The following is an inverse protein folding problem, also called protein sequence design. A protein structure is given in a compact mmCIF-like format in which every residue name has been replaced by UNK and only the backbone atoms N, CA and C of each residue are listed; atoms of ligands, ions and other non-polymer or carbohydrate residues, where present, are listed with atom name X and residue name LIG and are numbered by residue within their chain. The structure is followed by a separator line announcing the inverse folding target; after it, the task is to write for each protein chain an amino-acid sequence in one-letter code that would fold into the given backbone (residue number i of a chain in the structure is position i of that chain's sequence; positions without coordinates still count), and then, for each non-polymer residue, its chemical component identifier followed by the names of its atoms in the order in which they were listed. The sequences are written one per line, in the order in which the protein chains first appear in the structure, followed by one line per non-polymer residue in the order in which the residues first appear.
data_IF_596821874223
#
_entry.id   IF_596821874223
#
_cell.length_a   1.000
_cell.length_b   1.000
_cell.length_c   1.000
_cell.angle_alpha   90.00
_cell.angle_beta   90.00
_cell.angle_gamma   90.00
#
_symmetry.space_group_name_H-M   'P 1'
#
loop_
_entity.id
_entity.type
_entity.pdbx_description
1 polymer ?
#
# COMPACT_ATOMS: atom_id res chain seq x y z
N UNK A 1 -17.96 -15.08 12.90
CA UNK A 1 -17.30 -15.12 11.79
C UNK A 1 -16.35 -14.76 11.73
N UNK A 2 -14.98 -14.51 11.51
CA UNK A 2 -14.39 -13.40 11.12
C UNK A 2 -13.73 -12.82 10.12
N UNK A 3 -14.01 -11.89 9.94
CA UNK A 3 -14.06 -10.81 8.44
C UNK A 3 -12.66 -9.98 7.98
N UNK A 4 -12.25 -11.09 7.44
CA UNK A 4 -10.46 -10.54 7.01
C UNK A 4 -10.09 -10.39 5.78
N UNK A 5 -9.80 -8.82 5.08
CA UNK A 5 -9.52 -8.60 3.78
C UNK A 5 -8.17 -7.24 3.97
N UNK A 6 -7.26 -8.15 3.11
CA UNK A 6 -6.01 -6.80 2.70
C UNK A 6 -6.84 -5.76 2.36
N UNK A 7 -5.47 -4.69 2.72
CA UNK A 7 -6.07 -3.15 1.76
C UNK A 7 -6.20 -3.46 0.14
N UNK A 8 -5.13 -3.70 -0.31
CA UNK A 8 -5.29 -4.35 -1.80
C UNK A 8 -6.40 -4.81 -2.42
N UNK A 9 -6.95 -6.07 -1.86
CA UNK A 9 -8.35 -6.80 -2.72
C UNK A 9 -8.97 -6.01 -1.85
N UNK A 10 -9.31 -5.18 -0.78
CA UNK A 10 -10.60 -4.01 -0.17
C UNK A 10 -10.63 -3.01 -1.56
N UNK A 11 -9.85 -2.52 -1.87
CA UNK A 11 -9.48 -1.77 -2.99
C UNK A 11 -10.13 -2.15 -4.24
N UNK A 12 -9.72 -3.50 -4.67
CA UNK A 12 -10.39 -3.85 -5.69
C UNK A 12 -11.83 -4.56 -5.81
N UNK A 13 -12.20 -4.53 -4.42
CA UNK A 13 -13.68 -4.87 -4.17
C UNK A 13 -14.68 -3.16 -4.57
N UNK A 14 -14.20 -2.95 -4.21
CA UNK A 14 -14.76 -1.51 -4.10
C UNK A 14 -15.52 -0.73 -5.31
N UNK A 15 -14.73 -0.97 -6.34
CA UNK A 15 -14.85 -0.70 -7.84
C UNK A 15 -15.03 -1.69 -8.54
N UNK A 16 -15.44 -3.54 -7.92
CA UNK A 16 -15.58 -4.18 -8.86
C UNK A 16 -16.92 -5.30 -8.93
N UNK A 17 -17.66 -5.93 -10.02
CA UNK A 17 -18.77 -6.57 -10.95
C UNK A 17 -19.47 -7.33 -9.03
N UNK A 18 -20.10 -8.11 -9.15
CA UNK A 18 -20.68 -8.97 -7.97
C UNK A 18 -19.85 -10.26 -8.27
N UNK A 19 -19.76 -10.48 -9.42
CA UNK A 19 -19.04 -11.54 -9.90
C UNK A 19 -18.14 -11.51 -9.18
N UNK A 20 -16.70 -10.45 -9.54
CA UNK A 20 -15.37 -10.19 -9.15
C UNK A 20 -15.05 -10.32 -7.48
N UNK A 21 -16.53 -9.50 -7.28
CA UNK A 21 -16.39 -9.66 -5.63
C UNK A 21 -16.61 -10.83 -4.96
N UNK A 22 -17.47 -11.69 -5.25
CA UNK A 22 -17.12 -13.25 -5.02
C UNK A 22 -16.14 -13.81 -5.09
N UNK A 23 -15.62 -13.79 -6.32
CA UNK A 23 -14.15 -14.06 -6.33
C UNK A 23 -13.29 -14.17 -5.12
N UNK A 24 -13.18 -12.46 -5.20
CA UNK A 24 -12.18 -11.67 -4.16
C UNK A 24 -11.93 -12.63 -2.43
N UNK A 25 -13.33 -12.51 -2.52
CA UNK A 25 -13.97 -13.00 -1.04
C UNK A 25 -13.54 -14.45 -1.03
N UNK A 26 -13.79 -15.17 -1.79
CA UNK A 26 -12.86 -16.55 -1.81
C UNK A 26 -11.68 -16.54 -1.95
N UNK A 27 -10.91 -15.81 -2.39
CA UNK A 27 -9.62 -15.99 -2.07
C UNK A 27 -9.26 -15.22 -1.02
N UNK A 28 -9.87 -14.65 -0.41
CA UNK A 28 -9.65 -14.00 1.13
C UNK A 28 -9.82 -15.36 2.29
N UNK A 29 -10.64 -15.93 1.95
CA UNK A 29 -11.46 -17.09 2.62
C UNK A 29 -10.06 -17.97 2.88
N UNK A 30 -9.51 -18.60 1.34
CA UNK A 30 -8.78 -19.91 1.33
C UNK A 30 -7.71 -19.26 0.32
N UNK A 31 -6.75 -18.34 1.53
CA UNK A 31 -5.39 -17.97 0.64
C UNK A 31 -5.01 -19.18 0.29
N UNK A 32 -4.29 -18.82 -1.17
CA UNK A 32 -3.45 -19.53 -1.68
C UNK A 32 -2.08 -19.66 -1.26
N UNK A 33 -1.60 -20.49 -0.16
CA UNK A 33 -0.39 -20.90 0.62
C UNK A 33 1.37 -20.78 -0.70
N UNK A 34 0.63 -21.12 -1.95
CA UNK A 34 2.03 -21.50 -3.00
C UNK A 34 1.87 -20.13 -3.44
N UNK A 35 1.40 -18.80 -3.32
CA UNK A 35 1.51 -17.61 -3.70
C UNK A 35 3.00 -17.47 -3.73
N UNK A 36 3.90 -17.23 -4.82
CA UNK A 36 4.99 -16.86 -4.30
C UNK A 36 4.89 -15.62 -4.13
N UNK A 37 5.45 -14.74 -3.32
CA UNK A 37 5.14 -13.09 -3.71
C UNK A 37 6.40 -12.69 -4.75
N UNK A 38 5.98 -11.89 -5.98
CA UNK A 38 6.92 -11.63 -6.82
C UNK A 38 7.13 -10.02 -6.73
N UNK A 39 7.77 -9.47 -7.29
CA UNK A 39 8.67 -8.17 -7.08
C UNK A 39 9.47 -7.96 -5.71
N UNK A 40 9.61 -9.23 -4.67
CA UNK A 40 9.96 -8.73 -3.32
C UNK A 40 11.24 -7.92 -3.87
N UNK A 41 12.40 -8.21 -4.40
CA UNK A 41 13.58 -7.86 -4.34
C UNK A 41 13.10 -5.70 -4.62
N UNK A 42 11.83 -5.51 -6.25
CA UNK A 42 11.86 -4.65 -5.97
C UNK A 42 11.10 -3.78 -5.22
N UNK A 43 10.04 -4.11 -4.12
CA UNK A 43 9.48 -3.72 -2.92
C UNK A 43 10.76 -3.12 -1.81
N UNK A 44 11.42 -4.56 -1.68
CA UNK A 44 12.24 -4.40 -0.53
C UNK A 44 13.78 -2.65 -0.88
N UNK A 45 13.68 -2.50 -2.38
CA UNK A 45 14.64 -1.42 -2.72
C UNK A 45 13.98 -0.47 -3.12
N UNK A 46 12.51 0.19 -3.41
CA UNK A 46 11.42 0.83 -3.16
C UNK A 46 11.69 1.28 -1.38
N UNK A 47 11.18 0.19 -0.89
CA UNK A 47 11.26 1.05 0.91
C UNK A 47 12.42 1.39 0.96
N UNK A 48 13.55 0.94 0.83
CA UNK A 48 14.74 1.51 1.40
C UNK A 48 15.12 2.75 0.80
N UNK A 49 14.65 2.98 -0.27
CA UNK A 49 14.89 4.33 -0.75
C UNK A 49 13.88 5.64 -0.26
N UNK A 50 12.79 4.99 -0.41
CA UNK A 50 11.71 5.96 0.92
C UNK A 50 12.16 6.25 1.95
N UNK A 51 12.93 5.19 2.39
CA UNK A 51 13.16 4.98 4.35
C UNK A 51 14.64 6.30 4.20
N UNK A 52 15.43 6.30 3.39
CA UNK A 52 16.47 7.19 2.86
C UNK A 52 16.19 8.44 2.49
N UNK A 53 15.15 8.94 2.22
CA UNK A 53 14.19 10.46 2.05
C UNK A 53 14.58 10.52 0.53
N UNK A 54 14.66 9.35 -0.31
CA UNK A 54 14.50 9.37 -2.02
C UNK A 54 16.16 9.28 -2.73
N UNK A 55 16.92 8.87 -1.82
CA UNK A 55 18.15 8.73 -2.31
C UNK A 55 18.02 7.28 -3.17
N UNK A 56 18.38 7.20 -4.33
CA UNK A 56 18.14 6.51 -4.96
C UNK A 56 19.35 4.95 -5.52
N UNK A 57 20.29 4.97 -4.94
CA UNK A 57 21.34 3.89 -4.70
C UNK A 57 21.09 2.31 -4.39
N UNK A 58 19.70 2.63 -3.32
CA UNK A 58 18.91 1.33 -3.40
C UNK A 58 18.50 0.64 -4.43
N UNK A 59 18.05 1.52 -5.59
CA UNK A 59 16.91 0.99 -6.53
C UNK A 59 18.06 0.61 -7.64
N UNK A 60 19.14 1.75 -7.62
CA UNK A 60 20.15 1.75 -8.71
C UNK A 60 20.97 -0.07 -8.30
N UNK A 61 21.73 -0.21 -7.09
CA UNK A 61 21.85 -1.40 -6.97
C UNK A 61 21.04 -2.18 -6.70
N UNK A 62 19.97 -2.77 -6.66
CA UNK A 62 18.22 -3.79 -6.93
C UNK A 62 18.50 -4.14 -7.87
N UNK A 63 18.92 -3.06 -9.31
CA UNK A 63 18.74 -2.75 -10.60
C UNK A 63 19.89 -4.05 -11.02
N UNK A 64 21.43 -3.32 -10.75
CA UNK A 64 22.15 -3.74 -10.95
C UNK A 64 22.58 -5.62 -10.58
N UNK A 65 21.60 -5.73 -9.61
CA UNK A 65 21.93 -7.46 -8.95
C UNK A 65 21.13 -7.86 -10.01
N UNK A 66 19.68 -7.42 -10.74
CA UNK A 66 18.67 -8.45 -11.02
C UNK A 66 19.67 -8.53 -12.57
N UNK A 67 19.90 -7.09 -13.56
CA UNK A 67 21.00 -7.41 -14.16
C UNK A 67 21.69 -8.85 -14.23
N UNK A 68 22.74 -9.08 -13.04
CA UNK A 68 23.99 -10.28 -12.97
C UNK A 68 23.16 -11.28 -12.65
N UNK A 69 21.82 -11.47 -12.17
CA UNK A 69 21.37 -12.65 -11.89
C UNK A 69 21.09 -12.91 -13.32
N UNK A 70 21.34 -14.33 -13.48
CA UNK A 70 21.21 -15.74 -14.82
C UNK A 70 20.07 -16.42 -14.19
N UNK A 71 19.16 -16.30 -14.28
CA UNK A 71 17.65 -16.88 -13.98
C UNK A 71 17.90 -18.82 -15.12
N UNK A 72 17.42 -19.39 -14.34
CA UNK A 72 17.40 -20.72 -15.44
C UNK A 72 15.82 -20.97 -15.68
N UNK A 73 14.74 -20.94 -14.36
CA UNK A 73 13.22 -21.23 -14.16
C UNK A 73 12.73 -20.22 -14.99
N UNK A 74 11.69 -20.22 -16.05
CA UNK A 74 11.34 -19.41 -16.28
C UNK A 74 10.46 -18.88 -15.66
N UNK A 75 9.74 -19.20 -14.04
CA UNK A 75 9.32 -17.74 -13.44
C UNK A 75 10.15 -16.99 -12.70
N UNK A 76 11.00 -17.28 -12.24
CA UNK A 76 12.63 -16.69 -12.49
C UNK A 76 13.23 -15.96 -13.35
N UNK A 77 12.94 -16.09 -14.04
CA UNK A 77 13.25 -14.84 -15.81
C UNK A 77 11.91 -13.79 -15.74
N UNK A 78 10.66 -14.47 -15.51
CA UNK A 78 9.54 -13.66 -15.64
C UNK A 78 10.19 -12.50 -14.26
N UNK A 79 9.64 -12.92 -13.13
CA UNK A 79 10.03 -12.26 -12.09
C UNK A 79 11.28 -10.96 -11.57
N UNK A 80 12.30 -11.66 -12.41
CA UNK A 80 13.55 -11.04 -12.98
C UNK A 80 13.23 -9.45 -13.76
N UNK A 81 12.50 -10.23 -15.22
CA UNK A 81 12.33 -9.06 -15.82
C UNK A 81 11.14 -8.13 -15.09
N UNK A 82 9.82 -8.33 -14.81
CA UNK A 82 9.20 -7.56 -14.14
C UNK A 82 9.22 -6.97 -13.26
N UNK A 83 10.66 -7.56 -11.88
CA UNK A 83 11.29 -6.15 -10.85
C UNK A 83 11.86 -5.83 -11.76
N UNK A 84 12.95 -5.54 -12.71
CA UNK A 84 13.40 -4.73 -13.71
C UNK A 84 12.84 -3.50 -13.77
N UNK A 85 11.79 -4.19 -14.47
CA UNK A 85 10.59 -2.95 -15.14
C UNK A 85 9.95 -2.02 -14.18
N UNK A 86 9.63 -2.31 -12.93
CA UNK A 86 9.44 -1.95 -11.96
C UNK A 86 9.53 -1.16 -11.25
N UNK A 87 11.34 -1.46 -10.99
CA UNK A 87 11.98 -0.62 -10.52
C UNK A 87 12.50 0.68 -11.42
N UNK A 88 12.83 0.25 -13.00
CA UNK A 88 13.07 1.41 -14.06
C UNK A 88 11.72 2.53 -13.76
N UNK A 89 10.58 2.05 -14.21
CA UNK A 89 9.14 3.09 -13.40
C UNK A 89 9.27 4.17 -12.58
N UNK A 90 9.68 3.46 -11.15
CA UNK A 90 10.09 3.61 -9.96
C UNK A 90 10.95 5.06 -10.24
N UNK A 91 12.16 5.03 -10.44
CA UNK A 91 13.19 5.39 -10.78
C UNK A 91 12.57 6.79 -11.79
N UNK A 92 11.98 6.87 -12.46
CA UNK A 92 11.26 8.27 -12.81
C UNK A 92 10.04 8.47 -12.82
N UNK A 93 9.74 7.81 -11.69
CA UNK A 93 8.63 8.35 -10.78
C UNK A 93 9.17 9.64 -10.14
N UNK A 94 8.21 10.71 -10.21
CA UNK A 94 8.44 12.17 -9.08
C UNK A 94 7.82 12.04 -8.34
N UNK A 95 8.46 11.89 -7.02
CA UNK A 95 7.82 11.73 -5.61
C UNK A 95 7.36 12.51 -4.88
N UNK A 96 6.22 13.23 -4.53
CA UNK A 96 5.60 14.37 -4.08
C UNK A 96 6.55 15.11 -3.13
N UNK A 97 5.83 16.40 -3.06
CA UNK A 97 7.45 17.50 -2.57
C UNK A 97 6.79 17.60 -1.05
N UNK A 98 5.84 16.90 -0.64
CA UNK A 98 6.34 16.67 1.14
C UNK A 98 7.44 15.46 1.32
N UNK A 99 7.24 14.54 0.55
CA UNK A 99 8.30 14.07 0.99
C UNK A 99 9.74 14.18 0.94
N UNK A 100 9.92 15.11 -0.22
CA UNK A 100 11.03 15.75 -0.24
C UNK A 100 11.48 16.78 0.29
N UNK A 101 10.69 17.62 1.14
CA UNK A 101 9.96 18.82 1.86
C UNK A 101 10.76 18.71 3.24
N UNK A 102 10.29 17.47 3.48
CA UNK A 102 10.42 17.06 5.40
C UNK A 102 11.58 16.18 5.78
N UNK A 103 11.72 16.77 6.67
CA UNK A 103 12.92 16.11 7.92
C UNK A 103 12.13 14.34 8.42
N UNK A 104 12.12 13.45 8.10
CA UNK A 104 10.96 12.29 8.46
C UNK A 104 12.26 11.16 8.96
N UNK A 105 11.74 10.23 10.14
CA UNK A 105 12.28 8.91 10.22
C UNK A 105 11.44 7.77 10.27
N UNK A 106 11.85 6.66 9.47
CA UNK A 106 10.68 5.52 9.69
C UNK A 106 10.73 4.84 10.64
N UNK A 107 9.62 4.49 11.01
CA UNK A 107 9.14 3.92 12.81
C UNK A 107 8.53 2.86 12.04
N UNK A 108 8.03 2.08 13.30
CA UNK A 108 7.65 0.77 13.29
C UNK A 108 6.11 0.88 14.60
N UNK A 109 4.99 -0.29 14.18
CA UNK A 109 4.38 -0.09 14.88
C UNK A 109 4.02 -1.74 14.84
N UNK A 110 3.40 -2.50 15.96
CA UNK A 110 3.02 -3.97 16.60
C UNK A 110 1.92 -4.16 15.63
N UNK A 111 0.83 -3.15 15.11
CA UNK A 111 -0.10 -3.42 14.65
C UNK A 111 -0.36 -3.71 12.96
N UNK A 112 -0.85 -4.01 12.32
CA UNK A 112 -0.59 -4.54 10.84
C UNK A 112 -2.15 -4.34 10.40
N UNK A 113 -3.27 -4.24 11.00
CA UNK A 113 -4.50 -4.25 10.65
C UNK A 113 -5.09 -3.27 11.59
N UNK A 114 -6.45 -2.86 11.64
CA UNK A 114 -7.85 -2.01 11.61
C UNK A 114 -9.27 -2.60 11.47
N UNK A 115 -9.47 -2.72 12.35
CA UNK A 115 -11.46 -3.08 12.50
C UNK A 115 -12.04 -2.12 11.91
N UNK A 116 -12.65 -2.28 10.90
CA UNK A 116 -13.83 -1.06 10.11
C UNK A 116 -15.18 -1.93 10.30
N UNK A 117 -16.49 -1.25 10.70
CA UNK A 117 -17.24 -2.11 10.97
C UNK A 117 -17.51 -3.65 11.01
N UNK A 118 -16.61 -3.88 11.88
CA UNK A 118 -16.26 -5.69 12.43
C UNK A 118 -15.83 -6.40 11.10
N UNK A 119 -14.84 -5.72 9.95
CA UNK A 119 -14.02 -6.43 9.30
C UNK A 119 -12.67 -6.06 9.63
N UNK A 120 -11.55 -7.28 9.64
CA UNK A 120 -10.45 -6.64 9.80
C UNK A 120 -9.60 -6.26 8.89
N UNK A 121 -9.13 -5.02 8.48
CA UNK A 121 -8.48 -4.65 7.13
C UNK A 121 -6.94 -4.54 7.29
N UNK A 122 -6.30 -5.76 7.02
CA UNK A 122 -4.60 -5.90 6.88
C UNK A 122 -3.90 -4.86 6.34
N UNK A 123 -3.93 -3.38 6.83
CA UNK A 123 -3.12 -2.72 5.82
C UNK A 123 -1.49 -2.72 5.81
N UNK A 124 -0.80 -3.17 6.67
CA UNK A 124 0.71 -3.49 6.66
C UNK A 124 1.30 -2.25 5.56
N UNK A 125 1.55 -0.94 5.88
CA UNK A 125 1.82 0.09 5.48
C UNK A 125 3.33 -0.56 4.85
N UNK A 126 3.76 -0.12 3.71
CA UNK A 126 5.48 -0.33 3.51
C UNK A 126 6.51 0.34 4.38
N UNK A 127 6.36 1.13 4.52
CA UNK A 127 6.46 2.32 5.58
C UNK A 127 5.76 3.24 6.42
N UNK A 128 6.40 3.71 7.43
CA UNK A 128 5.36 4.53 8.56
C UNK A 128 6.44 5.94 8.92
N UNK A 129 6.03 6.78 8.63
CA UNK A 129 6.74 7.86 8.69
C UNK A 129 6.47 8.76 9.60
N UNK A 130 7.66 9.26 10.48
CA UNK A 130 7.33 10.25 11.76
C UNK A 130 8.27 11.77 11.16
N UNK A 131 7.62 12.80 11.81
CA UNK A 131 8.46 13.99 11.18
C UNK A 131 7.92 15.05 12.02
N UNK A 132 8.69 16.01 12.65
CA UNK A 132 8.59 17.15 13.36
C UNK A 132 8.24 18.45 12.51
N UNK A 133 7.41 18.91 12.57
CA UNK A 133 7.16 20.42 11.63
C UNK A 133 6.52 21.30 12.89
N UNK A 134 7.22 22.71 13.06
CA UNK A 134 6.87 23.75 13.87
C UNK A 134 6.57 23.09 15.10
N UNK A 135 7.29 22.00 16.14
CA UNK A 135 7.07 21.44 17.42
C UNK A 135 5.70 20.77 17.26
N UNK A 136 5.01 20.06 16.66
CA UNK A 136 4.00 19.02 16.25
C UNK A 136 4.66 17.80 15.82
N UNK A 137 4.47 16.86 15.60
CA UNK A 137 5.07 15.11 15.27
C UNK A 137 3.57 15.17 14.51
N UNK A 138 4.39 14.53 13.62
CA UNK A 138 3.43 14.17 12.61
C UNK A 138 3.56 12.96 11.64
N UNK A 139 2.57 12.22 11.84
CA UNK A 139 2.67 10.56 11.07
C UNK A 139 1.70 10.47 9.84
N UNK A 140 2.73 9.67 8.81
CA UNK A 140 2.23 9.01 7.75
C UNK A 140 2.67 8.10 7.38
N UNK A 141 2.23 7.37 6.31
CA UNK A 141 2.65 6.07 6.35
C UNK A 141 2.86 5.64 4.04
N UNK A 142 3.29 4.64 3.48
CA UNK A 142 3.08 4.77 2.34
C UNK A 142 2.94 3.39 2.14
N UNK A 143 1.74 2.93 1.20
CA UNK A 143 1.60 1.49 0.82
C UNK A 143 2.14 1.32 -0.63
N UNK A 144 2.90 0.70 -1.20
CA UNK A 144 3.40 0.14 -2.47
C UNK A 144 2.51 -0.36 -3.18
N UNK A 145 1.80 -0.26 -4.46
CA UNK A 145 1.29 -1.76 -5.52
C UNK A 145 2.10 -1.51 -6.39
N UNK A 146 2.52 -3.12 -6.73
CA UNK A 146 3.24 -3.26 -7.64
C UNK A 146 2.58 -4.34 -7.97
N UNK A 147 1.67 -4.43 -9.59
CA UNK A 147 1.26 -5.27 -10.22
C UNK A 147 1.15 -4.94 -11.96
N UNK A 148 1.90 -5.98 -12.78
CA UNK A 148 1.43 -5.68 -14.24
C UNK A 148 0.57 -5.76 -14.79
N UNK A 149 -0.48 -6.78 -14.06
CA UNK A 149 -1.83 -7.07 -14.34
C UNK A 149 -2.65 -6.36 -13.72
N UNK A 150 -2.72 -5.90 -12.54
CA UNK A 150 -3.94 -5.02 -11.90
C UNK A 150 -3.52 -3.82 -11.47
N UNK A 151 -3.29 -2.71 -12.59
CA UNK A 151 -2.74 -1.73 -12.00
C UNK A 151 -4.48 -0.44 -11.52
N UNK A 152 -4.04 -0.18 -10.77
CA UNK A 152 -5.04 0.71 -9.93
C UNK A 152 -4.95 1.49 -10.51
N UNK A 153 -6.31 2.66 -10.18
CA UNK A 153 -6.71 4.19 -10.67
C UNK A 153 -6.52 4.99 -9.27
N UNK A 154 -6.92 6.13 -9.49
CA UNK A 154 -6.74 7.41 -8.58
C UNK A 154 -7.57 7.04 -7.28
N UNK A 155 -8.67 6.64 -7.85
CA UNK A 155 -10.01 6.28 -6.77
C UNK A 155 -9.41 5.22 -6.00
N UNK A 156 -8.92 3.77 -6.52
CA UNK A 156 -8.60 2.22 -5.75
C UNK A 156 -7.10 3.00 -5.17
N UNK A 157 -6.75 4.12 -5.36
CA UNK A 157 -5.23 4.84 -5.05
C UNK A 157 -5.68 5.86 -3.43
N UNK A 158 -6.66 6.51 -3.79
CA UNK A 158 -7.34 7.32 -3.00
C UNK A 158 -8.29 6.50 -1.92
N UNK A 159 -8.92 5.43 -2.03
CA UNK A 159 -9.31 4.72 -1.08
C UNK A 159 -8.23 3.70 -0.41
N UNK A 160 -7.49 3.59 -0.68
CA UNK A 160 -5.97 2.98 -0.08
C UNK A 160 -5.05 4.17 1.19
N UNK A 161 -5.15 5.21 0.47
CA UNK A 161 -4.26 6.16 1.27
C UNK A 161 -5.43 6.78 2.87
N UNK A 162 -6.59 7.13 2.30
CA UNK A 162 -7.93 7.06 3.44
C UNK A 162 -7.98 5.78 4.48
N UNK A 163 -7.65 4.95 3.92
CA UNK A 163 -7.89 3.77 4.72
C UNK A 163 -6.24 3.50 5.99
N UNK A 164 -5.26 4.35 5.01
CA UNK A 164 -3.91 4.13 5.40
C UNK A 164 -4.25 5.42 6.79
N UNK A 165 -4.74 6.37 6.86
CA UNK A 165 -5.19 7.39 7.53
C UNK A 165 -5.99 7.12 8.53
N UNK A 166 -7.22 6.81 8.60
CA UNK A 166 -7.76 5.48 9.45
C UNK A 166 -7.10 4.70 10.47
N UNK A 167 -6.31 3.82 9.71
CA UNK A 167 -5.40 2.91 10.20
C UNK A 167 -4.31 3.44 11.40
N UNK A 168 -3.59 4.70 10.91
CA UNK A 168 -2.69 5.75 11.79
C UNK A 168 -3.16 6.35 12.60
N UNK A 169 -4.72 6.72 12.63
CA UNK A 169 -5.55 7.39 13.64
C UNK A 169 -5.68 6.52 14.81
N UNK A 170 -6.13 5.22 14.59
CA UNK A 170 -6.36 4.50 15.37
C UNK A 170 -5.17 3.88 16.30
N UNK A 171 -3.92 3.86 15.53
CA UNK A 171 -2.99 3.04 16.28
C UNK A 171 -1.70 4.19 16.78
N UNK A 172 -2.17 5.55 16.53
CA UNK A 172 -1.27 6.95 17.00
C UNK A 172 -2.43 7.66 17.84
N UNK A 173 -3.73 7.10 18.06
CA UNK A 173 -4.49 7.76 19.21
C UNK A 173 -4.32 8.13 20.43
N UNK A 174 -3.47 9.22 20.39
CA UNK A 174 -2.87 9.86 21.58
C UNK A 174 -2.46 11.43 21.60
N UNK A 175 -2.69 11.86 22.00
CA UNK A 175 -2.37 13.27 22.29
C UNK A 175 -0.33 13.66 21.31
N UNK A 176 0.50 12.76 21.43
CA UNK A 176 1.52 12.89 20.98
C UNK A 176 1.96 13.23 19.29
N UNK A 177 0.76 12.60 18.42
CA UNK A 177 1.08 12.19 17.10
C UNK A 177 -0.13 12.83 16.69
N UNK A 178 -0.07 13.55 15.24
CA UNK A 178 -0.97 14.01 14.48
C UNK A 178 -1.28 13.62 13.20
N UNK A 179 -2.03 12.64 12.55
CA UNK A 179 -2.11 12.14 11.55
C UNK A 179 -1.89 13.08 10.27
N UNK A 180 -0.90 12.97 9.32
CA UNK A 180 -0.81 14.06 8.24
C UNK A 180 -1.40 13.44 7.02
N UNK A 181 -3.11 13.85 6.57
CA UNK A 181 -3.23 13.63 4.73
C UNK A 181 -2.71 13.65 3.91
N UNK A 182 -1.57 14.04 4.09
CA UNK A 182 -0.65 14.49 2.65
C UNK A 182 0.45 13.38 2.72
N UNK A 183 0.76 13.15 4.15
CA UNK A 183 1.75 11.81 4.37
C UNK A 183 1.02 10.56 4.13
N UNK A 184 -0.39 10.15 4.16
CA UNK A 184 -1.05 9.10 4.10
C UNK A 184 -0.88 8.83 2.49
N UNK A 185 -0.16 8.10 1.84
CA UNK A 185 0.05 8.01 0.66
C UNK A 185 0.24 6.22 0.07
N UNK A 186 -0.61 6.35 -1.57
CA UNK A 186 -0.73 4.95 -2.10
C UNK A 186 0.23 5.04 -3.60
N UNK A 187 0.99 3.91 -3.70
CA UNK A 187 1.80 4.42 -5.28
C UNK A 187 1.11 3.39 -5.81
N UNK A 188 1.37 3.49 -6.94
CA UNK A 188 1.02 2.54 -8.66
C UNK A 188 2.14 2.57 -9.30
N UNK A 189 3.10 1.74 -9.20
CA UNK A 189 4.16 1.29 -9.76
C UNK A 189 3.88 1.65 -11.06
N UNK A 190 3.11 0.50 -11.94
CA UNK A 190 2.77 0.35 -13.20
C UNK A 190 1.95 1.43 -13.82
N UNK A 191 0.96 2.16 -12.98
CA UNK A 191 0.08 3.47 -13.73
C UNK A 191 0.80 4.63 -13.31
N UNK A 192 2.12 4.41 -12.75
CA UNK A 192 3.05 5.56 -12.29
C UNK A 192 2.34 6.76 -11.86
N UNK A 193 1.51 6.12 -10.39
CA UNK A 193 1.00 7.31 -9.64
C UNK A 193 1.39 7.18 -8.03
N UNK A 194 1.14 8.57 -7.77
CA UNK A 194 1.06 8.26 -6.03
C UNK A 194 -0.30 9.38 -5.77
N UNK A 195 -1.04 8.76 -4.84
CA UNK A 195 -2.27 9.40 -4.44
C UNK A 195 -2.04 9.54 -2.74
N UNK A 196 -2.37 10.52 -2.22
CA UNK A 196 -2.51 11.17 -0.55
C UNK A 196 -3.71 10.96 -0.01
N UNK A 197 -4.10 10.80 1.25
CA UNK A 197 -5.71 11.21 2.10
C UNK A 197 -5.77 12.58 1.29
N UNK A 198 -7.28 12.54 1.00
CA UNK A 198 -7.69 14.04 1.51
C UNK A 198 -7.65 14.72 2.65
N UNK A 199 -7.91 16.27 2.53
CA UNK A 199 -7.69 17.16 3.74
C UNK A 199 -9.09 16.97 4.12
N UNK A 200 -10.11 16.91 3.45
CA UNK A 200 -11.40 16.46 4.39
C UNK A 200 -11.85 15.16 3.66
N UNK A 201 -11.54 13.98 4.84
CA UNK A 201 -11.73 12.95 4.89
C UNK A 201 -12.66 11.93 4.88
N UNK A 202 -13.91 12.62 5.83
CA UNK A 202 -15.18 12.39 6.53
C UNK A 202 -16.24 11.28 5.04
N UNK A 203 -16.37 12.08 3.37
CA UNK A 203 -16.80 10.87 3.05
C UNK A 203 -16.06 9.64 2.17
N UNK A 204 -14.52 9.81 2.27
CA UNK A 204 -13.80 8.76 2.22
C UNK A 204 -13.78 7.93 3.20
N UNK A 205 -14.12 8.05 4.74
CA UNK A 205 -14.02 7.24 5.50
C UNK A 205 -15.94 6.44 5.37
N UNK A 206 -16.82 7.44 5.42
CA UNK A 206 -18.19 6.89 5.12
C UNK A 206 -18.27 5.89 4.01
N UNK A 207 -17.46 5.81 2.90
CA UNK A 207 -17.40 5.08 1.38
C UNK A 207 -16.57 3.59 2.48
N UNK A 208 -15.27 4.12 2.76
CA UNK A 208 -14.68 3.04 3.44
C UNK A 208 -15.92 1.94 4.24
N UNK A 209 -16.61 2.69 5.03
CA UNK A 209 -17.52 1.77 6.10
C UNK A 209 -18.37 1.02 5.15
N UNK A 210 -19.17 1.85 4.44
CA UNK A 210 -19.97 0.75 3.50
C UNK A 210 -19.35 -0.39 2.76
N UNK A 211 -18.31 -0.09 2.32
CA UNK A 211 -17.67 -0.94 1.34
C UNK A 211 -17.18 -2.22 2.31
N UNK A 212 -16.82 -1.85 3.44
CA UNK A 212 -16.69 -3.02 4.54
C UNK A 212 -17.82 -3.37 4.97
N UNK A 213 -18.92 -2.90 4.78
CA UNK A 213 -20.17 -3.48 5.25
C UNK A 213 -20.61 -4.38 4.02
N UNK A 214 -20.80 -4.13 2.57
CA UNK A 214 -20.59 -4.80 1.50
C UNK A 214 -20.11 -6.36 1.36
N UNK A 215 -18.71 -5.77 2.19
CA UNK A 215 -17.52 -6.84 1.92
C UNK A 215 -18.22 -8.34 3.03
N UNK A 216 -19.21 -8.47 4.61
CA UNK A 216 -19.74 -8.77 4.99
C UNK A 216 -20.81 -9.49 4.65
N UNK A 217 -21.72 -8.82 3.40
CA UNK A 217 -22.77 -9.31 2.89
C UNK A 217 -21.84 -10.21 2.09
N UNK A 218 -21.27 -9.90 1.21
CA UNK A 218 -21.07 -11.05 0.24
C UNK A 218 -20.02 -12.20 1.20
N UNK A 219 -19.45 -11.67 2.03
CA UNK A 219 -18.86 -13.10 3.06
C UNK A 219 -19.79 -14.06 2.93
N UNK A 220 -20.92 -13.71 3.81
CA UNK A 220 -22.17 -14.29 4.21
C UNK A 220 -22.49 -15.44 3.46
N UNK A 221 -22.03 -15.04 1.67
CA UNK A 221 -22.84 -15.72 0.60
C UNK A 221 -22.26 -16.36 -0.59
N UNK A 222 -20.72 -16.55 0.60
CA UNK A 222 -19.59 -16.88 -0.01
C UNK A 222 -18.82 -18.44 0.71
#
# INVERSE_FOLDING_TARGET
MNYTISINPLADFSIASDAKRRSIIQNQKKPDTFKVSWYQLARARMKSTLAKKGDLTPILEGINQLKAKIPTKTRQINDRQVSLEAMERFLHMKLPNVLNGINYEVIKTESKSIKIKGVEVIVSPDIIIKAIIDDVTYVGAVKIHISKSNVFDNNQLRFIASTIYMYLDEVFDNEEYVVMPELCLAIDIFGSRIVNAPKIIDSEINNIEVICQEVKDVWSKV
#
